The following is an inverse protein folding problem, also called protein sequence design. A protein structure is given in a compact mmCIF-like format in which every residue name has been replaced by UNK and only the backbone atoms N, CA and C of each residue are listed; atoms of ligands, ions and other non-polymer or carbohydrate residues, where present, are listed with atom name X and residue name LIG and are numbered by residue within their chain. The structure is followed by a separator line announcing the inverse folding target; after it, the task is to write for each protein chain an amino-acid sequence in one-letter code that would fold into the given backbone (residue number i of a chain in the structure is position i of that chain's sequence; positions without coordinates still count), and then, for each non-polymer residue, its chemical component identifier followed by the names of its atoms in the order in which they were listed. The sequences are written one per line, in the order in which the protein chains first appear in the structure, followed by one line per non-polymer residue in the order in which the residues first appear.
data_IF_641637153453
#
_entry.id   IF_641637153453
#
_cell.length_a   1.000
_cell.length_b   1.000
_cell.length_c   1.000
_cell.angle_alpha   90.00
_cell.angle_beta   90.00
_cell.angle_gamma   90.00
#
_symmetry.space_group_name_H-M   'P 1'
#
loop_
_entity.id
_entity.type
_entity.pdbx_description
1 polymer ?
#
# COMPACT_ATOMS: atom_id res chain seq x y z
N UNK A 1 12.36 -4.29 -5.83
CA UNK A 1 11.76 -3.70 -4.98
C UNK A 1 10.59 -2.75 -5.67
N UNK A 2 9.69 -2.20 -4.65
CA UNK A 2 8.48 -1.72 -5.66
C UNK A 2 8.69 -0.66 -4.55
N UNK A 3 8.63 0.62 -5.40
CA UNK A 3 8.17 2.44 -4.67
C UNK A 3 6.78 2.51 -5.40
N UNK A 4 5.77 3.17 -4.51
CA UNK A 4 4.35 3.27 -5.09
C UNK A 4 4.44 4.85 -4.46
N UNK A 5 3.72 5.50 -5.08
CA UNK A 5 3.24 6.97 -4.92
C UNK A 5 2.13 6.75 -4.85
N UNK A 6 1.67 7.28 -3.17
CA UNK A 6 0.47 7.09 -2.98
C UNK A 6 0.22 8.31 -1.75
N UNK A 7 -1.22 8.66 -1.46
CA UNK A 7 -2.56 8.17 -2.47
C UNK A 7 -2.20 9.16 -3.71
N UNK A 8 -3.20 8.97 -4.77
CA UNK A 8 -2.94 9.62 -5.95
C UNK A 8 -3.70 11.43 -5.56
N UNK A 9 -2.58 12.16 -6.12
CA UNK A 9 -1.85 13.60 -5.66
C UNK A 9 -0.72 13.50 -5.18
N UNK A 10 0.09 12.36 -5.18
CA UNK A 10 1.77 12.16 -4.97
C UNK A 10 2.62 11.74 -6.26
N UNK A 11 3.41 12.62 -6.18
CA UNK A 11 4.22 12.69 -7.86
C UNK A 11 3.57 12.24 -8.54
N UNK A 12 3.71 10.99 -9.39
CA UNK A 12 3.29 10.65 -10.81
C UNK A 12 1.71 10.30 -10.99
N UNK A 13 1.12 9.58 -9.25
CA UNK A 13 -0.11 9.20 -9.38
C UNK A 13 -1.14 10.12 -9.52
N UNK A 14 -1.81 10.11 -9.88
CA UNK A 14 -3.04 11.30 -10.61
C UNK A 14 -4.25 10.55 -10.53
N UNK A 15 -5.55 11.47 -10.03
CA UNK A 15 -6.94 11.31 -10.63
C UNK A 15 -7.09 12.35 -11.54
N UNK A 16 -7.99 12.23 -12.75
CA UNK A 16 -8.19 13.56 -13.67
C UNK A 16 -9.53 13.71 -13.09
N UNK A 17 -10.59 13.08 -12.31
CA UNK A 17 -11.57 13.75 -11.12
C UNK A 17 -11.07 14.54 -9.82
N UNK A 18 -11.53 15.38 -10.15
CA UNK A 18 -10.94 16.55 -9.05
C UNK A 18 -11.79 15.86 -7.35
N UNK A 19 -13.26 15.46 -7.83
CA UNK A 19 -13.71 14.94 -6.62
C UNK A 19 -13.18 13.91 -5.70
N UNK A 20 -12.17 13.21 -6.53
CA UNK A 20 -11.64 11.57 -5.51
C UNK A 20 -10.87 12.46 -4.82
N UNK A 21 -10.17 13.43 -5.18
CA UNK A 21 -9.12 14.22 -3.70
C UNK A 21 -9.75 14.56 -2.56
N UNK A 22 -11.31 15.30 -2.19
CA UNK A 22 -12.00 15.47 -1.43
C UNK A 22 -12.33 14.48 -0.24
N UNK A 23 -12.21 13.07 -0.34
CA UNK A 23 -12.60 12.36 0.50
C UNK A 23 -11.19 11.84 1.13
N UNK A 24 -10.04 11.86 0.43
CA UNK A 24 -8.94 11.22 0.83
C UNK A 24 -8.50 11.13 2.15
N UNK A 25 -8.20 9.89 2.86
CA UNK A 25 -7.84 9.62 4.17
C UNK A 25 -6.90 8.76 4.36
N UNK A 26 -6.34 7.75 5.23
CA UNK A 26 -6.11 6.46 5.49
C UNK A 26 -6.36 5.54 5.23
N UNK A 27 -8.04 5.14 5.45
CA UNK A 27 -8.31 3.92 5.01
C UNK A 27 -9.01 3.75 3.66
N UNK A 28 -8.69 5.06 2.70
CA UNK A 28 -9.06 5.17 1.36
C UNK A 28 -7.56 4.95 0.81
N UNK A 29 -6.59 5.12 1.16
CA UNK A 29 -5.23 5.27 1.10
C UNK A 29 -5.35 3.98 1.16
N UNK A 30 -5.00 3.14 1.86
CA UNK A 30 -5.09 1.69 2.45
C UNK A 30 -5.84 0.69 1.31
N UNK A 31 -7.04 0.88 1.01
CA UNK A 31 -8.11 0.65 -0.52
C UNK A 31 -7.24 0.06 -1.34
N UNK A 32 -7.23 1.67 -1.42
CA UNK A 32 -6.24 1.92 -3.16
C UNK A 32 -4.88 1.16 -3.19
N UNK A 33 -3.99 1.20 -2.47
CA UNK A 33 -2.53 0.67 -2.30
C UNK A 33 -3.58 -1.02 -2.13
N UNK A 34 -4.14 -1.73 -1.82
CA UNK A 34 -4.54 -2.58 -1.63
C UNK A 34 -4.95 -3.49 -3.04
N UNK A 35 -5.30 -2.38 -3.75
CA UNK A 35 -5.97 -2.87 -5.31
C UNK A 35 -5.13 -2.71 -6.43
N UNK A 36 -3.65 -1.41 -6.05
CA UNK A 36 -2.31 -1.52 -6.67
C UNK A 36 -2.37 -2.58 -6.47
N UNK A 37 -1.68 -3.82 -5.10
CA UNK A 37 -1.35 -5.14 -5.15
C UNK A 37 -1.66 -5.86 -5.79
N UNK A 38 -3.10 -5.77 -5.86
CA UNK A 38 -3.66 -6.57 -6.56
C UNK A 38 -3.59 -7.02 -7.79
N UNK A 39 -4.03 -5.91 -8.73
CA UNK A 39 -3.62 -5.54 -9.84
C UNK A 39 -1.97 -5.85 -9.95
N UNK A 40 -1.51 -5.53 -9.71
CA UNK A 40 0.54 -5.69 -9.88
C UNK A 40 0.50 -7.26 -9.89
N UNK A 41 0.24 -8.02 -9.11
CA UNK A 41 0.26 -9.59 -9.03
C UNK A 41 -0.05 -10.30 -10.21
N UNK A 42 -1.50 -9.39 -10.25
CA UNK A 42 -2.24 -9.83 -11.81
C UNK A 42 -1.32 -9.82 -13.16
N UNK A 43 -0.77 -8.51 -13.04
CA UNK A 43 -0.17 -8.44 -14.38
C UNK A 43 1.60 -8.98 -14.30
N UNK A 44 2.14 -9.34 -13.21
CA UNK A 44 3.50 -9.67 -12.84
C UNK A 44 3.32 -11.00 -12.00
N UNK A 45 2.23 -12.11 -12.70
CA UNK A 45 2.26 -13.37 -11.52
C UNK A 45 3.71 -14.05 -11.75
N UNK A 46 4.50 -13.96 -11.59
CA UNK A 46 5.94 -14.55 -11.88
C UNK A 46 6.53 -14.28 -10.34
N UNK A 47 5.82 -13.34 -9.65
CA UNK A 47 6.18 -12.56 -8.35
C UNK A 47 5.32 -13.22 -6.96
N UNK A 48 3.93 -13.85 -7.45
CA UNK A 48 3.05 -13.99 -6.31
C UNK A 48 3.40 -15.18 -5.71
N UNK A 49 4.96 -16.05 -5.28
CA UNK A 49 5.13 -17.12 -4.74
C UNK A 49 6.54 -16.32 -3.80
N UNK A 50 6.59 -15.24 -4.32
CA UNK A 50 7.90 -14.48 -3.01
C UNK A 50 6.73 -14.10 -2.01
N UNK A 51 8.22 -13.40 -0.85
CA UNK A 51 7.69 -13.16 0.60
C UNK A 51 7.30 -11.83 0.11
N UNK A 52 6.55 -11.04 1.11
CA UNK A 52 6.21 -9.77 0.28
C UNK A 52 6.44 -9.26 1.86
N UNK A 53 7.02 -8.17 1.65
CA UNK A 53 7.60 -7.38 2.60
C UNK A 53 6.65 -6.01 2.01
N UNK A 54 6.11 -5.17 3.37
CA UNK A 54 5.84 -3.97 3.20
C UNK A 54 6.69 -2.80 4.86
N UNK A 55 7.62 -2.14 3.70
CA UNK A 55 8.19 -1.52 4.52
C UNK A 55 7.77 0.43 4.52
N UNK A 56 7.72 1.13 5.03
CA UNK A 56 7.59 2.58 4.98
C UNK A 56 8.03 3.27 6.26
N UNK A 57 8.24 4.96 6.13
CA UNK A 57 9.07 5.94 7.19
C UNK A 57 8.09 6.87 7.55
N UNK A 58 8.19 7.32 8.74
CA UNK A 58 7.22 8.49 8.97
C UNK A 58 5.53 8.12 9.67
N UNK A 59 5.18 8.94 8.12
CA UNK A 59 3.74 8.86 8.65
C UNK A 59 3.58 7.89 8.10
N UNK A 60 4.18 6.63 6.79
CA UNK A 60 3.56 5.15 6.38
C UNK A 60 3.54 4.55 7.57
N UNK A 61 4.33 4.99 9.20
CA UNK A 61 3.59 4.38 10.36
C UNK A 61 1.88 4.14 10.33
N UNK A 62 1.35 4.85 9.87
CA UNK A 62 -0.21 4.98 9.80
C UNK A 62 -0.37 3.96 8.54
N UNK A 63 0.48 4.06 7.18
CA UNK A 63 -0.33 3.67 6.35
C UNK A 63 0.39 2.11 6.04
N UNK A 64 1.05 1.68 6.60
CA UNK A 64 1.87 0.45 6.57
C UNK A 64 0.92 -0.66 7.20
N UNK A 65 0.60 -0.80 8.77
CA UNK A 65 -0.52 -1.49 9.33
C UNK A 65 -1.65 -1.38 9.04
N UNK A 66 -1.91 -0.57 8.25
CA UNK A 66 -3.68 -0.63 7.54
C UNK A 66 -3.45 -1.13 6.63
N UNK A 67 -2.75 -1.28 5.64
CA UNK A 67 -2.27 -2.05 4.62
C UNK A 67 -2.55 -3.69 4.71
N UNK A 68 -1.55 -3.50 5.55
CA UNK A 68 -0.91 -4.99 6.07
C UNK A 68 -2.24 -5.49 6.60
N UNK A 69 -3.05 -5.08 7.26
CA UNK A 69 -4.33 -5.47 8.26
C UNK A 69 -5.27 -6.09 7.12
N UNK A 70 -5.65 -5.16 6.14
CA UNK A 70 -6.43 -5.18 4.96
C UNK A 70 -5.88 -6.74 4.04
N UNK A 71 -4.61 -6.70 3.56
CA UNK A 71 -3.77 -7.87 2.98
C UNK A 71 -4.58 -9.39 3.73
N UNK A 72 -4.16 -9.03 5.39
CA UNK A 72 -4.73 -10.06 6.14
C UNK A 72 -5.82 -10.67 6.25
N UNK A 73 -7.19 -9.75 6.32
CA UNK A 73 -8.59 -9.94 6.25
C UNK A 73 -8.77 -10.23 4.80
N UNK A 74 -8.02 -10.05 3.95
CA UNK A 74 -8.34 -10.51 2.55
C UNK A 74 -8.48 -12.28 2.46
N UNK A 75 -9.42 -12.89 2.41
CA UNK A 75 -9.38 -14.41 1.95
C UNK A 75 -8.30 -14.40 0.68
N UNK A 76 -7.84 -13.30 0.06
CA UNK A 76 -6.80 -13.92 -1.14
C UNK A 76 -5.60 -14.42 -0.38
N UNK A 77 -5.64 -15.37 -0.61
CA UNK A 77 -4.07 -16.11 -1.10
C UNK A 77 -3.19 -15.89 -1.86
N UNK A 78 -3.32 -14.79 -2.50
CA UNK A 78 -2.10 -14.14 -3.22
C UNK A 78 -1.12 -13.96 -2.83
N UNK A 79 -0.83 -12.98 -2.26
CA UNK A 79 -0.16 -12.04 -1.26
C UNK A 79 0.42 -12.97 -0.29
N UNK A 80 1.74 -13.38 -0.16
CA UNK A 80 2.39 -14.10 1.04
C UNK A 80 2.85 -12.87 1.65
N UNK A 81 2.26 -11.91 2.55
CA UNK A 81 2.39 -11.10 3.48
C UNK A 81 3.73 -11.66 4.37
N UNK A 82 4.76 -11.85 4.71
CA UNK A 82 5.36 -12.15 5.79
C UNK A 82 6.66 -11.44 6.90
N UNK A 83 5.86 -9.92 6.34
CA UNK A 83 6.55 -8.80 7.52
C UNK A 83 6.12 -7.33 7.23
N UNK A 84 6.39 -6.75 8.26
CA UNK A 84 6.18 -5.09 7.70
C UNK A 84 7.33 -4.77 8.78
N UNK A 85 7.36 -3.19 8.10
CA UNK A 85 9.01 -2.53 8.56
C UNK A 85 8.62 -1.28 8.71
N UNK A 86 8.63 -0.51 9.86
CA UNK A 86 8.36 0.94 9.82
C UNK A 86 9.66 1.40 10.82
N UNK A 87 9.77 2.94 10.24
CA UNK A 87 10.64 3.81 11.00
C UNK A 87 10.23 4.67 11.47
N UNK A 88 10.24 4.97 12.41
CA UNK A 88 9.88 6.82 12.90
C UNK A 88 11.11 7.31 13.30
N UNK A 89 11.50 8.49 12.35
CA UNK A 89 12.64 9.25 13.40
C UNK A 89 11.44 10.13 14.61
N UNK A 90 11.66 10.11 15.59
CA UNK A 90 11.13 10.54 16.51
C UNK A 90 12.73 11.68 16.82
N UNK A 91 13.06 12.60 16.05
CA UNK A 91 14.05 13.22 16.57
C UNK A 91 14.44 13.62 18.43
N UNK A 92 14.65 13.14 18.60
CA UNK A 92 15.50 13.56 20.19
C UNK A 92 16.05 14.76 20.22
#
# INVERSE_FOLDING_TARGET
MIYLESPAGVGFSYSLDKSFYEPVNDEMTASENFIFLENWFKKFPEFKKNELYITGESYAGHYVPQLANLIIQSKLKLLNLTGIAVSVTINK
#
